data_IF_830626603790
#
_entry.id   IF_830626603790
#
_cell.length_a   1.000
_cell.length_b   1.000
_cell.length_c   1.000
_cell.angle_alpha   90.00
_cell.angle_beta   90.00
_cell.angle_gamma   90.00
#
_symmetry.space_group_name_H-M   'P 1'
#
loop_
_entity.id
_entity.type
_entity.pdbx_description
1 polymer ?
#
# COMPACT_ATOMS: atom_id res chain seq x y z
N UNK A 1 -6.72 -6.23 2.75
CA UNK A 1 -5.51 -5.69 3.17
C UNK A 1 -5.72 -4.10 2.28
N UNK A 2 -5.21 -2.74 3.09
CA UNK A 2 -5.94 -1.89 2.05
C UNK A 2 -4.84 -1.45 2.28
N UNK A 3 -4.27 -0.07 1.17
CA UNK A 3 -3.12 1.11 1.44
C UNK A 3 -3.07 2.21 2.79
N UNK A 4 -4.75 2.53 3.02
CA UNK A 4 -4.26 3.33 4.15
C UNK A 4 -4.42 2.68 5.58
N UNK A 5 -4.98 1.26 5.43
CA UNK A 5 -4.20 0.06 6.88
C UNK A 5 -2.98 0.38 6.69
N UNK A 6 -1.91 0.02 6.00
CA UNK A 6 -0.60 0.37 5.79
C UNK A 6 -0.10 1.52 6.19
N UNK A 7 -0.21 2.76 5.25
CA UNK A 7 -0.08 3.87 5.68
C UNK A 7 -0.33 4.62 6.80
N UNK A 8 -1.50 4.23 7.55
CA UNK A 8 -1.79 4.61 9.07
C UNK A 8 0.01 4.18 10.27
N UNK A 9 -0.15 2.77 10.30
CA UNK A 9 0.75 1.95 10.70
C UNK A 9 2.15 2.61 10.48
N UNK A 10 2.17 3.27 9.39
CA UNK A 10 4.04 3.43 8.99
C UNK A 10 3.88 5.06 9.81
N UNK A 11 2.81 6.05 9.40
CA UNK A 11 2.34 7.30 9.77
C UNK A 11 2.51 7.23 11.64
N UNK A 12 1.94 6.05 12.39
CA UNK A 12 1.83 6.36 13.50
C UNK A 12 3.19 6.09 14.19
N UNK A 13 4.02 5.27 13.89
CA UNK A 13 5.47 4.65 14.12
C UNK A 13 6.38 5.68 13.57
N UNK A 14 5.83 6.21 12.50
CA UNK A 14 7.00 7.42 12.07
C UNK A 14 6.75 8.56 13.08
N UNK A 15 5.89 8.98 13.47
CA UNK A 15 5.47 10.17 14.79
C UNK A 15 6.13 9.14 15.81
N UNK A 16 6.04 8.65 16.32
CA UNK A 16 6.53 7.63 17.45
C UNK A 16 7.86 7.48 17.89
N UNK A 17 8.73 7.18 16.80
CA UNK A 17 9.89 7.32 16.42
C UNK A 17 10.83 8.51 16.19
N UNK A 18 10.23 9.40 15.64
CA UNK A 18 11.02 10.60 14.94
C UNK A 18 10.49 11.63 16.11
N UNK A 19 9.62 11.65 17.21
CA UNK A 19 8.87 12.41 17.76
C UNK A 19 8.74 13.56 17.27
N UNK A 20 8.12 13.69 16.42
CA UNK A 20 7.31 14.85 15.58
C UNK A 20 6.68 14.73 14.42
N UNK A 21 5.40 15.93 14.05
CA UNK A 21 4.27 15.83 13.69
C UNK A 21 4.67 15.17 12.03
N UNK A 22 3.66 14.50 11.80
CA UNK A 22 3.47 13.65 10.54
C UNK A 22 2.22 13.46 9.85
N UNK A 23 2.08 14.58 8.96
CA UNK A 23 0.16 14.92 8.31
C UNK A 23 0.10 14.37 7.32
N UNK A 24 -0.92 14.50 6.63
CA UNK A 24 -1.36 14.55 5.26
C UNK A 24 -0.82 15.77 4.43
N UNK A 25 -0.31 15.49 3.62
CA UNK A 25 0.04 16.88 2.55
C UNK A 25 -0.87 17.65 2.39
N UNK A 26 -2.05 17.35 1.96
CA UNK A 26 -3.41 17.64 0.85
C UNK A 26 -4.14 18.17 2.18
N UNK A 27 -3.68 18.58 3.62
CA UNK A 27 -4.42 19.07 4.39
C UNK A 27 -4.80 20.41 4.60
N UNK A 28 -6.07 20.43 4.75
CA UNK A 28 -6.75 22.14 4.74
C UNK A 28 -6.04 22.74 6.23
N UNK A 29 -6.20 22.46 6.86
CA UNK A 29 -5.62 22.71 8.60
C UNK A 29 -4.45 23.40 8.31
N UNK A 30 -4.06 24.27 9.74
CA UNK A 30 -2.72 25.08 9.30
C UNK A 30 -1.69 24.13 9.83
N UNK A 31 -0.82 24.17 8.55
CA UNK A 31 0.74 23.66 8.86
C UNK A 31 1.31 23.59 10.39
N UNK A 32 1.57 22.35 10.53
CA UNK A 32 2.89 22.27 11.69
C UNK A 32 3.76 23.62 11.70
N UNK A 33 4.24 23.80 12.97
CA UNK A 33 5.40 24.37 13.08
C UNK A 33 6.82 23.42 12.52
N UNK A 34 7.73 23.90 12.51
CA UNK A 34 9.19 22.83 11.41
C UNK A 34 9.91 22.71 12.83
N UNK A 35 10.52 21.00 12.57
CA UNK A 35 10.73 20.35 11.90
C UNK A 35 9.16 19.47 11.45
N UNK A 36 9.21 18.99 10.47
CA UNK A 36 7.83 17.94 10.15
C UNK A 36 7.93 17.27 9.05
N UNK A 37 7.20 15.78 8.99
CA UNK A 37 6.94 14.96 7.87
C UNK A 37 5.72 14.97 7.24
N UNK A 38 5.42 15.38 5.47
CA UNK A 38 4.05 15.24 5.47
C UNK A 38 4.18 14.00 4.60
N UNK A 39 2.89 13.65 4.12
CA UNK A 39 2.51 11.93 3.66
C UNK A 39 1.62 12.41 2.58
N UNK A 40 1.65 11.46 0.98
CA UNK A 40 0.50 11.35 0.52
C UNK A 40 0.68 9.92 -0.16
N UNK A 41 -0.45 9.36 -0.51
CA UNK A 41 -0.62 7.94 -1.15
C UNK A 41 -1.10 8.43 -3.17
N UNK A 42 0.31 8.57 -3.82
CA UNK A 42 0.31 8.99 -4.78
C UNK A 42 -0.27 7.69 -6.14
N UNK A 43 -0.03 6.54 -5.68
CA UNK A 43 -0.88 5.26 -6.24
C UNK A 43 -1.82 4.78 -5.22
N UNK A 44 -2.61 4.44 -5.41
CA UNK A 44 -3.17 3.86 -4.91
C UNK A 44 -3.24 2.14 -4.93
N UNK A 45 -3.26 1.78 -5.81
CA UNK A 45 -3.02 0.33 -6.71
C UNK A 45 -2.37 0.07 -7.68
N UNK A 46 -1.04 0.30 -7.68
CA UNK A 46 -0.32 0.11 -8.73
C UNK A 46 -1.05 -1.70 -9.14
N UNK A 47 -0.85 -2.02 -10.60
CA UNK A 47 -0.53 -2.95 -11.17
C UNK A 47 0.32 -4.28 -10.66
N UNK A 48 0.11 -5.55 -10.14
CA UNK A 48 0.75 -6.76 -10.33
C UNK A 48 0.51 -7.16 -11.54
N UNK A 49 1.91 -7.22 -11.70
CA UNK A 49 2.37 -7.96 -13.26
C UNK A 49 2.12 -9.17 -12.96
N UNK A 50 1.11 -9.94 -14.35
CA UNK A 50 0.85 -11.41 -14.29
C UNK A 50 -0.42 -11.30 -14.00
N UNK A 51 -1.43 -12.66 -13.94
CA UNK A 51 -2.38 -13.20 -13.08
C UNK A 51 -2.35 -13.49 -11.54
N UNK A 52 -3.64 -13.49 -10.71
CA UNK A 52 -3.85 -13.43 -9.63
C UNK A 52 -3.14 -15.16 -8.97
N UNK A 53 -2.69 -15.74 -8.03
CA UNK A 53 -2.56 -16.95 -8.39
C UNK A 53 -4.20 -17.11 -8.06
N UNK A 54 -4.30 -18.30 -8.36
CA UNK A 54 -5.87 -18.52 -8.16
C UNK A 54 -5.85 -20.13 -7.00
N UNK A 55 -6.45 -20.20 -5.84
CA UNK A 55 -6.45 -21.61 -5.39
C UNK A 55 -8.10 -21.85 -5.13
N UNK A 56 -8.07 -23.30 -5.13
CA UNK A 56 -9.20 -24.13 -5.23
C UNK A 56 -9.52 -24.93 -4.02
N UNK A 57 -10.12 -25.01 -3.52
CA UNK A 57 -10.81 -25.87 -2.44
C UNK A 57 -12.16 -26.28 -2.33
N UNK A 58 -12.62 -27.15 -1.98
CA UNK A 58 -13.82 -27.93 -2.04
C UNK A 58 -14.59 -27.65 -0.71
N UNK A 59 -15.48 -26.97 -0.74
CA UNK A 59 -16.58 -26.79 0.35
C UNK A 59 -18.01 -27.28 0.60
N UNK A 60 -18.46 -27.26 1.60
CA UNK A 60 -19.85 -27.63 1.63
C UNK A 60 -21.01 -27.34 1.32
N UNK A 61 -21.79 -28.02 -0.17
CA UNK A 61 -22.26 -26.93 -0.67
C UNK A 61 -23.55 -26.40 -0.01
N UNK A 62 -24.08 -24.93 -0.49
CA UNK A 62 -25.40 -24.69 0.37
C UNK A 62 -26.49 -24.67 -0.92
N UNK A 63 -26.42 -25.56 -1.38
CA UNK A 63 -27.62 -26.37 -2.26
C UNK A 63 -27.53 -27.72 -1.79
N UNK A 64 -28.73 -27.84 -0.95
CA UNK A 64 -29.19 -29.61 -0.64
C UNK A 64 -29.33 -30.57 -1.66
N UNK A 65 -29.25 -30.54 -2.96
CA UNK A 65 -29.19 -31.17 -3.91
C UNK A 65 -27.60 -31.35 -3.93
N UNK A 66 -26.90 -31.35 -3.46
CA UNK A 66 -25.78 -31.31 -3.86
C UNK A 66 -24.30 -31.29 -2.44
N UNK A 67 -23.76 -32.14 -2.83
CA UNK A 67 -22.68 -32.49 -1.78
C UNK A 67 -21.69 -31.43 -1.48
N UNK A 68 -21.16 -30.53 -2.29
CA UNK A 68 -19.61 -29.47 -2.80
C UNK A 68 -19.99 -28.66 -3.66
N UNK A 69 -19.58 -27.33 -3.49
CA UNK A 69 -19.07 -26.47 -4.34
C UNK A 69 -17.42 -26.54 -4.23
N UNK A 70 -16.98 -25.20 -4.99
CA UNK A 70 -15.78 -24.87 -5.24
C UNK A 70 -15.56 -23.71 -4.80
N UNK A 71 -14.77 -23.33 -3.77
CA UNK A 71 -14.41 -22.22 -3.29
C UNK A 71 -13.35 -21.67 -4.17
N UNK A 72 -13.23 -20.67 -4.61
CA UNK A 72 -11.91 -19.81 -5.48
C UNK A 72 -11.20 -18.71 -4.33
N UNK A 73 -10.16 -18.42 -3.90
CA UNK A 73 -9.29 -17.68 -3.17
C UNK A 73 -8.23 -17.26 -4.62
N UNK A 74 -8.72 -16.07 -5.02
CA UNK A 74 -7.47 -14.88 -5.99
C UNK A 74 -6.44 -14.60 -4.80
N UNK A 75 -5.16 -14.90 -5.04
CA UNK A 75 -4.37 -14.44 -4.12
C UNK A 75 -3.22 -12.92 -5.22
N UNK A 76 -3.82 -11.92 -4.80
CA UNK A 76 -2.46 -11.15 -5.19
C UNK A 76 -1.69 -10.29 -4.76
N UNK A 77 -0.66 -9.50 -5.05
CA UNK A 77 0.57 -8.71 -4.46
C UNK A 77 0.16 -7.28 -5.02
N UNK A 78 -0.39 -6.46 -5.19
CA UNK A 78 -0.47 -5.39 -5.62
C UNK A 78 0.46 -4.44 -4.77
N UNK A 79 1.01 -2.94 -5.30
CA UNK A 79 1.74 -2.23 -5.41
C UNK A 79 0.68 -1.33 -4.50
N UNK A 80 1.25 -0.43 -3.98
CA UNK A 80 0.85 1.15 -3.87
C UNK A 80 2.36 2.12 -3.18
N UNK A 81 2.00 3.74 -3.73
CA UNK A 81 3.24 4.32 -3.47
C UNK A 81 2.65 5.49 -2.68
N UNK A 82 3.74 5.49 -1.59
CA UNK A 82 3.53 6.78 -0.58
C UNK A 82 4.66 7.53 -0.95
N UNK A 83 4.16 8.86 -1.15
CA UNK A 83 5.65 9.88 -1.19
C UNK A 83 5.66 10.95 0.25
N UNK A 84 6.63 11.09 0.72
CA UNK A 84 7.27 11.35 1.74
C UNK A 84 7.92 12.95 1.43
N UNK A 85 7.67 13.56 2.10
CA UNK A 85 8.15 15.03 2.40
C UNK A 85 8.64 15.84 3.65
N UNK A 86 10.16 15.76 4.02
CA UNK A 86 10.34 16.78 5.30
C UNK A 86 10.67 17.81 5.03
N UNK A 87 10.30 18.94 6.23
CA UNK A 87 10.15 20.30 6.07
C UNK A 87 11.24 20.49 7.60
N UNK A 88 11.83 21.65 7.13
CA UNK A 88 12.34 22.28 7.76
C UNK A 88 12.60 23.90 8.16
N UNK A 89 13.22 24.54 8.69
CA UNK A 89 13.81 25.86 8.45
C UNK A 89 15.53 26.42 7.86
N UNK A 90 16.11 24.99 7.98
CA UNK A 90 16.93 24.83 7.01
C UNK A 90 17.05 23.47 6.19
N UNK A 91 17.88 23.82 4.89
CA UNK A 91 18.22 23.16 3.67
C UNK A 91 18.93 21.46 4.65
N UNK A 92 19.88 22.14 5.23
CA UNK A 92 20.54 20.42 5.46
C UNK A 92 19.43 19.87 6.83
N UNK A 93 18.89 20.59 7.32
CA UNK A 93 17.78 20.00 8.44
C UNK A 93 16.55 19.19 7.81
N UNK A 94 16.53 19.92 6.68
CA UNK A 94 15.17 19.17 5.81
C UNK A 94 15.56 17.90 5.25
N UNK A 95 17.15 17.54 4.94
CA UNK A 95 17.90 16.56 3.61
C UNK A 95 18.14 15.26 4.73
N UNK A 96 18.44 16.25 6.16
CA UNK A 96 18.73 15.05 7.20
C UNK A 96 17.22 14.38 7.80
N UNK A 97 16.20 15.13 8.40
CA UNK A 97 14.70 14.29 8.27
C UNK A 97 14.41 13.68 6.91
N UNK A 98 14.79 13.85 6.04
CA UNK A 98 14.34 13.08 4.92
C UNK A 98 15.00 11.27 4.97
N UNK A 99 16.50 11.55 5.12
CA UNK A 99 17.24 10.30 4.93
C UNK A 99 16.36 9.84 6.35
N UNK A 100 16.50 10.30 7.68
CA UNK A 100 16.19 9.52 8.33
C UNK A 100 14.54 9.02 8.53
N UNK A 101 13.93 9.96 7.73
CA UNK A 101 12.34 9.36 7.39
C UNK A 101 12.60 7.84 6.20
N UNK A 102 13.13 7.80 5.43
CA UNK A 102 13.85 6.44 4.74
C UNK A 102 13.99 5.69 5.30
N UNK A 103 15.50 5.94 6.27
CA UNK A 103 15.65 4.74 6.94
C UNK A 103 14.71 3.66 7.96
N UNK A 104 14.25 4.69 8.47
CA UNK A 104 13.25 4.36 9.29
C UNK A 104 11.90 3.36 8.60
N UNK A 105 11.63 3.88 7.44
CA UNK A 105 10.20 3.45 6.63
C UNK A 105 11.07 2.14 6.32
N UNK A 106 12.21 1.82 5.48
CA UNK A 106 12.91 1.23 4.97
C UNK A 106 13.33 0.21 5.55
N UNK A 107 14.31 0.13 6.51
CA UNK A 107 14.62 -0.87 7.67
C UNK A 107 13.84 -1.10 9.10
N UNK A 108 13.89 0.18 9.88
CA UNK A 108 13.02 0.01 11.35
C UNK A 108 11.57 -0.26 11.57
N UNK A 109 11.00 -0.02 10.25
CA UNK A 109 8.93 -0.98 10.39
C UNK A 109 9.27 -2.25 9.45
N UNK A 110 10.53 -2.96 9.01
CA UNK A 110 10.28 -4.43 8.10
C UNK A 110 9.52 -5.38 8.77
N UNK A 111 9.55 -5.64 10.28
CA UNK A 111 9.01 -6.90 11.04
C UNK A 111 7.28 -6.54 11.32
N UNK A 112 7.62 -4.91 11.94
CA UNK A 112 6.43 -4.57 11.79
C UNK A 112 5.09 -4.67 10.34
N UNK A 113 5.55 -4.22 9.57
CA UNK A 113 5.18 -4.57 8.29
C UNK A 113 4.60 -5.65 7.10
N UNK A 114 6.06 -6.77 7.66
CA UNK A 114 6.02 -8.11 7.42
C UNK A 114 4.68 -8.79 8.91
N UNK A 115 4.32 -8.41 9.89
CA UNK A 115 2.99 -8.85 10.45
C UNK A 115 1.89 -8.87 9.81
N UNK A 116 1.71 -7.43 9.58
CA UNK A 116 0.68 -7.21 8.17
C UNK A 116 0.86 -7.88 6.71
N UNK A 117 1.72 -8.59 6.22
CA UNK A 117 1.70 -8.70 5.22
C UNK A 117 1.86 -7.75 4.07
N UNK A 118 2.63 -6.83 4.57
CA UNK A 118 3.01 -5.58 3.78
C UNK A 118 4.66 -5.52 3.82
N UNK A 119 5.48 -5.09 2.77
CA UNK A 119 6.64 -5.02 2.75
C UNK A 119 6.81 -4.02 1.93
N UNK A 120 8.13 -2.84 1.95
CA UNK A 120 9.03 -2.08 1.22
C UNK A 120 9.24 -2.45 0.12
N UNK A 121 8.87 -2.27 -1.17
CA UNK A 121 9.29 -3.38 -2.13
C UNK A 121 10.76 -2.45 -2.57
N UNK A 122 10.40 -0.86 -2.79
CA UNK A 122 11.78 -0.01 -3.18
C UNK A 122 11.36 1.30 -2.67
N UNK A 123 12.70 1.99 -3.22
CA UNK A 123 12.20 3.53 -2.20
C UNK A 123 12.91 4.13 -3.44
N UNK A 124 12.82 5.23 -4.13
CA UNK A 124 13.06 6.20 -4.86
C UNK A 124 14.45 7.46 -3.70
N UNK A 125 15.26 7.39 -4.90
CA UNK A 125 16.14 8.92 -4.19
C UNK A 125 15.28 9.67 -3.57
N UNK A 126 16.05 10.29 -2.47
CA UNK A 126 16.60 11.79 -1.60
C UNK A 126 16.29 12.63 -2.69
N UNK A 127 15.11 13.18 -2.94
CA UNK A 127 15.51 14.76 -3.85
C UNK A 127 14.73 16.29 -3.20
N UNK A 128 15.58 17.08 -3.88
CA UNK A 128 15.40 18.43 -3.70
C UNK A 128 13.65 18.89 -4.18
N UNK A 129 12.79 19.57 -3.38
CA UNK A 129 11.55 20.07 -3.64
C UNK A 129 11.28 21.25 -3.05
N UNK A 130 12.25 22.04 -2.74
CA UNK A 130 12.42 22.91 -1.99
C UNK A 130 11.94 24.55 -3.04
N UNK A 131 11.12 25.14 -2.62
CA UNK A 131 10.25 26.15 -3.29
C UNK A 131 10.35 27.46 -2.56
N UNK A 132 10.35 28.81 -3.42
CA UNK A 132 10.33 29.69 -3.18
C UNK A 132 8.86 30.31 -2.86
N UNK A 133 8.73 30.86 -1.51
CA UNK A 133 7.49 31.86 -1.46
C UNK A 133 7.46 33.03 -1.13
N UNK A 134 7.47 33.78 -2.29
CA UNK A 134 7.37 35.39 -2.38
C UNK A 134 8.42 35.61 -1.74
N UNK A 135 8.87 35.72 -0.43
CA UNK A 135 10.10 36.47 0.21
C UNK A 135 11.26 35.46 1.18
N UNK A 136 10.75 34.03 0.99
CA UNK A 136 11.38 32.91 1.93
C UNK A 136 11.68 31.81 1.01
N UNK A 137 12.40 30.66 1.31
CA UNK A 137 12.46 29.67 0.76
C UNK A 137 11.85 28.49 2.13
N UNK A 138 11.17 27.65 1.22
CA UNK A 138 10.44 26.55 2.25
C UNK A 138 11.38 25.09 1.64
N UNK A 139 12.20 25.03 2.49
CA UNK A 139 13.27 23.65 2.19
C UNK A 139 11.77 22.48 2.61
N UNK A 140 12.18 22.02 1.49
CA UNK A 140 11.56 20.30 1.07
C UNK A 140 12.59 19.33 0.55
N UNK A 141 12.32 18.47 1.38
CA UNK A 141 13.33 17.32 0.95
C UNK A 141 12.04 16.00 1.24
N UNK A 142 12.14 15.02 0.04
CA UNK A 142 11.41 14.19 -0.34
C UNK A 142 11.95 12.66 -0.74
N UNK A 143 10.59 11.86 -0.54
CA UNK A 143 11.00 10.67 -1.74
C UNK A 143 9.73 9.54 -1.67
N UNK A 144 9.98 8.74 -2.74
CA UNK A 144 8.63 8.02 -2.87
C UNK A 144 8.59 6.43 -2.37
N UNK A 145 8.31 5.97 -1.77
CA UNK A 145 8.30 4.57 -1.22
C UNK A 145 7.34 3.66 -1.80
N UNK A 146 7.63 2.87 -2.63
CA UNK A 146 6.84 1.84 -3.05
C UNK A 146 5.82 0.29 -2.14
N UNK A 147 5.29 0.45 -1.61
CA UNK A 147 4.82 -0.72 -0.58
C UNK A 147 4.18 -1.73 -1.31
N UNK A 148 4.37 -2.79 -1.23
CA UNK A 148 3.88 -4.02 -2.26
C UNK A 148 2.93 -4.86 -0.71
N UNK A 149 1.39 -5.29 -0.89
CA UNK A 149 0.86 -5.91 -0.24
C UNK A 149 0.28 -7.44 -0.71
N UNK A 150 0.32 -8.03 0.42
CA UNK A 150 -0.66 -9.13 -0.27
C UNK A 150 -2.41 -9.50 0.29
N UNK A 151 -3.21 -9.43 -0.53
CA UNK A 151 -4.42 -9.59 -0.91
C UNK A 151 -5.19 -10.62 -1.30
N UNK A 152 -6.02 -11.03 -0.58
CA UNK A 152 -7.15 -12.25 -0.80
C UNK A 152 -8.35 -12.00 -1.13
N UNK A 153 -8.94 -12.65 -2.39
CA UNK A 153 -10.33 -11.96 -2.57
C UNK A 153 -10.84 -13.82 -2.70
N UNK A 154 -11.81 -14.12 -2.24
CA UNK A 154 -12.22 -15.24 -2.51
C UNK A 154 -13.82 -15.51 -2.61
N UNK A 155 -14.63 -16.52 -3.25
CA UNK A 155 -15.76 -16.48 -4.27
C UNK A 155 -16.10 -18.30 -4.10
N UNK A 156 -17.41 -18.50 -3.72
CA UNK A 156 -17.69 -19.73 -3.83
C UNK A 156 -18.61 -19.62 -5.62
N UNK A 157 -18.42 -20.92 -6.55
CA UNK A 157 -18.83 -21.44 -7.15
C UNK A 157 -19.52 -22.79 -7.10
N UNK A 158 -20.55 -22.44 -7.82
CA UNK A 158 -21.52 -23.94 -7.92
C UNK A 158 -20.92 -24.70 -9.11
N UNK A 159 -21.22 -26.00 -8.47
CA UNK A 159 -20.90 -27.18 -9.53
C UNK A 159 -21.20 -27.21 -10.67
N UNK A 160 -21.36 -27.37 -11.57
CA UNK A 160 -22.15 -28.30 -12.93
C UNK A 160 -22.32 -29.93 -13.02
N UNK A 161 -23.25 -30.07 -12.50
CA UNK A 161 -23.96 -31.60 -12.47
C UNK A 161 -24.45 -32.12 -13.13
N UNK A 162 -25.52 -31.63 -14.44
CA UNK A 162 -26.37 -32.04 -15.01
C UNK A 162 -25.62 -31.03 -17.15
N UNK A 163 -25.63 -32.49 -17.69
CA UNK A 163 -24.99 -31.57 -19.07
C UNK A 163 -26.07 -32.67 -19.71
N UNK A 164 -26.81 -31.62 -20.59
CA UNK A 164 -27.87 -32.67 -21.50
C UNK A 164 -27.42 -32.18 -23.19
N UNK A 165 -26.58 -33.92 -23.85
CA UNK A 165 -25.71 -33.35 -24.40
C UNK A 165 -27.08 -33.71 -25.57
N UNK A 166 -27.75 -32.91 -26.12
CA UNK A 166 -28.54 -32.98 -27.12
C UNK A 166 -27.79 -33.31 -28.55
N UNK A 167 -27.03 -34.69 -28.94
CA UNK A 167 -26.29 -35.06 -30.11
C UNK A 167 -27.42 -35.49 -31.22
N UNK A 168 -26.60 -33.93 -32.26
CA UNK A 168 -27.50 -33.94 -33.54
C UNK A 168 -27.08 -35.63 -34.45
N UNK A 169 -28.22 -36.55 -35.11
CA UNK A 169 -28.55 -37.10 -35.58
C UNK A 169 -27.92 -36.84 -37.12
N UNK A 170 -27.01 -36.62 -37.66
CA UNK A 170 -26.69 -36.49 -39.13
C UNK A 170 -27.30 -37.73 -39.83
N UNK A 171 -28.22 -37.65 -40.39
CA UNK A 171 -28.77 -38.38 -41.55
C UNK A 171 -27.94 -39.26 -42.79
#
# INVERSE_FOLDING_TARGET
MSAVTVTKLIVKRLHEILNLPVVPTDNVGKKPDYPYVSYKITTARGKTEGQPIIESELVTSTNPLFEFDIKETAIEQPTFTISFMAYAAAAFDANGLAQLTLDTVNHSLYYELQDINAVVADVEAVGDRTIQIVDHYEHRYGFDAIIRITTEASRIVETMEEINITGGTNE
#
